data_IF_751113928070
#
_entry.id   IF_751113928070
#
_cell.length_a   1.000
_cell.length_b   1.000
_cell.length_c   1.000
_cell.angle_alpha   90.00
_cell.angle_beta   90.00
_cell.angle_gamma   90.00
#
_symmetry.space_group_name_H-M   'P 1'
#
loop_
_entity.id
_entity.type
_entity.pdbx_description
1 polymer ?
#
# COMPACT_ATOMS: atom_id res chain seq x y z
N UNK A 1 13.44 11.12 -22.16
CA UNK A 1 14.43 10.32 -21.11
C UNK A 1 15.40 9.87 -21.64
N UNK A 2 16.55 8.83 -21.42
CA UNK A 2 16.84 7.82 -22.39
C UNK A 2 16.15 6.77 -22.74
N UNK A 3 16.67 6.51 -23.39
CA UNK A 3 16.11 4.90 -24.02
C UNK A 3 16.74 3.82 -23.53
N UNK A 4 16.14 3.22 -22.23
CA UNK A 4 16.57 2.10 -21.76
C UNK A 4 16.29 0.59 -22.07
N UNK A 5 16.85 -0.33 -22.56
CA UNK A 5 16.38 -1.43 -22.66
C UNK A 5 15.81 -2.50 -21.85
N UNK A 6 14.37 -2.92 -22.18
CA UNK A 6 13.48 -3.46 -21.11
C UNK A 6 12.90 -2.57 -19.99
N UNK A 7 12.92 -1.32 -20.38
CA UNK A 7 12.13 -0.24 -19.89
C UNK A 7 11.31 1.10 -20.89
N UNK A 8 11.33 0.29 -21.71
CA UNK A 8 10.57 1.38 -22.85
C UNK A 8 9.28 2.12 -22.81
N UNK A 9 8.90 1.46 -22.14
CA UNK A 9 7.36 1.71 -21.52
C UNK A 9 7.50 2.68 -20.03
N UNK A 10 8.79 2.65 -19.48
CA UNK A 10 8.83 3.52 -18.19
C UNK A 10 8.34 4.91 -18.77
N UNK A 11 7.57 5.74 -18.15
CA UNK A 11 7.18 7.50 -17.51
C UNK A 11 7.35 8.00 -16.25
N UNK A 12 7.29 9.29 -16.38
CA UNK A 12 6.98 9.92 -15.02
C UNK A 12 5.82 9.07 -14.17
N UNK A 13 4.69 8.01 -14.61
CA UNK A 13 3.81 7.59 -14.05
C UNK A 13 4.08 6.37 -13.80
N UNK A 14 3.25 5.70 -12.97
CA UNK A 14 4.08 3.96 -12.45
C UNK A 14 3.21 3.11 -13.62
N UNK A 15 4.01 2.67 -14.30
CA UNK A 15 4.02 1.54 -15.29
C UNK A 15 3.65 0.24 -14.62
N UNK A 16 2.73 -1.06 -14.90
CA UNK A 16 2.72 -2.29 -14.31
C UNK A 16 3.48 -3.02 -15.01
N UNK A 17 4.50 -3.98 -14.87
CA UNK A 17 5.16 -4.76 -15.71
C UNK A 17 4.88 -6.21 -15.74
N UNK A 18 4.07 -7.24 -16.62
CA UNK A 18 4.04 -8.46 -16.38
C UNK A 18 5.38 -8.83 -16.04
N UNK A 19 4.54 -10.47 -15.28
CA UNK A 19 5.63 -11.29 -15.60
C UNK A 19 6.06 -12.25 -16.00
N UNK A 20 7.16 -12.46 -16.69
CA UNK A 20 7.69 -13.25 -17.24
C UNK A 20 5.96 -14.61 -17.67
N UNK A 21 5.97 -15.17 -18.63
CA UNK A 21 5.45 -16.50 -18.95
C UNK A 21 5.58 -17.50 -18.47
N UNK A 22 5.01 -17.89 -17.10
CA UNK A 22 6.20 -19.33 -16.57
C UNK A 22 5.85 -20.71 -17.62
N UNK A 23 6.82 -21.19 -17.71
CA UNK A 23 6.47 -22.38 -18.56
C UNK A 23 6.14 -23.51 -17.82
N UNK A 24 4.59 -23.55 -18.41
CA UNK A 24 4.04 -24.75 -17.71
C UNK A 24 5.04 -25.54 -16.54
N UNK A 25 4.89 -25.73 -15.13
CA UNK A 25 5.32 -26.35 -14.38
C UNK A 25 3.86 -27.92 -14.55
N UNK A 26 4.54 -28.71 -14.80
CA UNK A 26 4.50 -29.87 -14.31
C UNK A 26 3.27 -30.26 -13.52
N UNK A 27 1.85 -30.33 -13.26
CA UNK A 27 1.05 -30.47 -12.18
C UNK A 27 1.84 -31.93 -12.12
N UNK A 28 2.51 -32.02 -10.55
CA UNK A 28 2.69 -33.28 -9.89
C UNK A 28 1.37 -34.00 -9.28
N UNK A 29 0.77 -34.84 -10.11
CA UNK A 29 -0.57 -35.65 -9.48
C UNK A 29 0.15 -36.77 -8.19
N UNK A 30 0.45 -35.30 -7.28
CA UNK A 30 0.47 -35.93 -5.65
C UNK A 30 -1.14 -35.86 -5.47
N UNK A 31 -1.80 -37.06 -5.47
CA UNK A 31 -2.66 -37.03 -4.56
C UNK A 31 -2.79 -36.38 -3.18
N UNK A 32 -3.63 -35.55 -3.52
CA UNK A 32 -3.31 -34.58 -2.05
C UNK A 32 -4.31 -35.52 -0.90
N UNK A 33 -3.55 -35.88 0.58
CA UNK A 33 -3.82 -36.37 1.42
C UNK A 33 -4.95 -35.76 2.03
N UNK A 34 -5.89 -36.02 1.60
CA UNK A 34 -7.77 -35.45 1.76
C UNK A 34 -8.02 -36.83 3.04
N UNK A 35 -8.01 -35.84 4.26
CA UNK A 35 -8.88 -37.27 5.29
C UNK A 35 -9.98 -37.06 5.10
N UNK A 36 -10.26 -38.90 5.52
CA UNK A 36 -12.17 -38.90 5.29
C UNK A 36 -12.57 -37.75 5.93
N UNK A 37 -13.85 -37.40 5.07
CA UNK A 37 -14.37 -36.83 6.02
C UNK A 37 -15.00 -37.08 7.38
N UNK A 38 -15.14 -36.31 8.78
CA UNK A 38 -15.51 -36.74 9.64
C UNK A 38 -17.07 -37.34 9.43
N UNK A 39 -17.69 -38.21 10.45
CA UNK A 39 -18.92 -38.69 10.41
C UNK A 39 -19.45 -37.18 11.26
N UNK A 40 -20.89 -36.83 10.46
CA UNK A 40 -21.66 -36.39 10.85
C UNK A 40 -21.85 -36.50 12.32
N UNK A 41 -21.63 -35.62 13.36
CA UNK A 41 -22.34 -35.75 14.64
C UNK A 41 -24.10 -35.75 15.07
N UNK A 42 -24.77 -36.95 15.31
CA UNK A 42 -25.89 -37.20 15.12
C UNK A 42 -25.96 -36.43 17.19
N UNK A 43 -26.67 -35.15 17.02
CA UNK A 43 -27.32 -34.58 17.91
C UNK A 43 -28.85 -34.91 18.47
N UNK A 44 -29.12 -35.62 19.70
CA UNK A 44 -30.02 -36.16 20.19
C UNK A 44 -31.30 -35.22 20.33
N UNK A 45 -32.40 -35.26 20.50
CA UNK A 45 -33.50 -34.36 21.14
C UNK A 45 -33.17 -33.89 22.20
N UNK A 46 -32.48 -34.38 23.15
CA UNK A 46 -32.58 -33.77 24.48
C UNK A 46 -31.25 -32.67 24.25
N UNK A 47 -30.10 -32.97 23.99
CA UNK A 47 -29.31 -32.10 23.48
C UNK A 47 -29.78 -31.04 22.64
N UNK A 48 -30.25 -31.22 21.68
CA UNK A 48 -31.37 -30.09 20.60
C UNK A 48 -32.04 -28.90 22.06
N UNK A 49 -32.94 -29.57 22.79
CA UNK A 49 -33.63 -29.13 23.97
C UNK A 49 -32.92 -28.56 24.46
N UNK A 50 -31.79 -29.05 25.33
CA UNK A 50 -31.02 -28.58 26.26
C UNK A 50 -30.42 -27.04 25.40
N UNK A 51 -29.49 -26.98 24.67
CA UNK A 51 -29.32 -25.96 23.73
C UNK A 51 -30.35 -24.60 23.68
N UNK A 52 -31.13 -25.30 23.27
CA UNK A 52 -32.72 -23.92 22.70
C UNK A 52 -32.84 -23.08 24.51
N UNK A 53 -33.04 -24.40 25.72
CA UNK A 53 -33.10 -23.74 26.84
C UNK A 53 -32.58 -22.69 27.18
N UNK A 54 -31.20 -23.36 26.63
CA UNK A 54 -29.87 -22.60 27.05
C UNK A 54 -29.84 -20.83 26.03
N UNK A 55 -30.25 -21.01 24.83
CA UNK A 55 -30.20 -19.40 24.34
C UNK A 55 -31.78 -18.42 24.77
N UNK A 56 -32.66 -19.36 24.98
CA UNK A 56 -33.73 -18.84 25.55
C UNK A 56 -33.53 -18.26 27.29
N UNK A 57 -32.96 -18.83 27.88
CA UNK A 57 -32.50 -18.11 28.81
C UNK A 57 -31.44 -16.74 28.47
N UNK A 58 -31.03 -16.37 27.65
CA UNK A 58 -29.93 -15.62 27.72
C UNK A 58 -31.10 -14.20 26.87
N UNK A 59 -32.40 -14.32 26.54
CA UNK A 59 -33.15 -13.62 25.93
C UNK A 59 -33.97 -13.41 27.13
N UNK A 60 -33.95 -11.93 28.00
CA UNK A 60 -34.94 -11.13 28.44
C UNK A 60 -36.11 -11.34 28.05
N UNK A 61 -37.37 -11.66 28.60
CA UNK A 61 -38.71 -11.93 28.88
C UNK A 61 -38.96 -13.25 27.36
N UNK A 62 -38.38 -14.04 27.53
CA UNK A 62 -38.54 -14.61 26.41
C UNK A 62 -39.44 -16.06 27.47
N UNK A 63 -40.31 -16.35 27.47
CA UNK A 63 -41.26 -17.92 28.16
C UNK A 63 -40.55 -19.14 27.76
N UNK A 64 -39.79 -19.67 28.60
CA UNK A 64 -39.23 -21.26 28.55
C UNK A 64 -40.63 -22.25 28.61
N UNK A 65 -41.51 -22.30 28.34
CA UNK A 65 -42.63 -23.82 28.23
C UNK A 65 -42.94 -23.75 26.77
N UNK A 66 -42.52 -22.91 25.40
CA UNK A 66 -42.27 -23.48 24.63
C UNK A 66 -41.34 -24.32 24.19
N UNK A 67 -40.20 -24.13 24.46
CA UNK A 67 -38.83 -24.80 24.21
C UNK A 67 -38.76 -26.30 25.34
N UNK A 68 -39.45 -26.09 26.29
CA UNK A 68 -39.73 -26.83 27.16
C UNK A 68 -40.37 -28.05 26.49
N UNK A 69 -41.95 -28.00 26.17
CA UNK A 69 -42.89 -28.60 25.94
C UNK A 69 -43.36 -28.58 24.26
N UNK A 70 -42.81 -28.45 23.46
CA UNK A 70 -42.30 -28.05 22.27
C UNK A 70 -42.26 -30.03 21.77
N UNK A 71 -43.26 -30.47 20.73
CA UNK A 71 -42.63 -31.54 20.37
C UNK A 71 -41.56 -31.19 18.74
N UNK A 72 -40.11 -32.33 18.92
CA UNK A 72 -38.97 -31.80 18.27
C UNK A 72 -39.79 -32.96 17.01
N UNK A 73 -40.70 -32.71 15.96
CA UNK A 73 -40.71 -33.90 14.84
C UNK A 73 -39.69 -34.39 14.10
N UNK A 74 -38.67 -33.37 13.93
CA UNK A 74 -37.90 -33.58 12.64
C UNK A 74 -36.52 -33.31 13.71
N UNK A 75 -35.31 -33.52 12.68
CA UNK A 75 -33.57 -33.00 13.19
C UNK A 75 -33.23 -33.75 12.08
N UNK A 76 -32.81 -32.27 11.61
CA UNK A 76 -31.87 -32.60 10.28
C UNK A 76 -29.90 -32.55 10.48
N UNK A 77 -29.59 -33.14 10.36
CA UNK A 77 -27.86 -32.92 10.33
C UNK A 77 -27.46 -32.15 8.97
N UNK A 78 -26.37 -31.60 9.19
CA UNK A 78 -25.72 -30.98 8.04
C UNK A 78 -24.28 -30.49 8.47
N UNK A 79 -23.42 -30.47 7.25
CA UNK A 79 -22.40 -30.07 7.23
C UNK A 79 -22.35 -28.76 6.85
N UNK A 80 -21.42 -27.76 7.44
CA UNK A 80 -21.45 -26.24 6.33
C UNK A 80 -19.61 -26.64 6.62
N UNK A 81 -19.05 -25.92 5.53
CA UNK A 81 -17.53 -25.88 5.26
C UNK A 81 -17.40 -24.62 5.61
N UNK A 82 -16.39 -24.19 6.40
CA UNK A 82 -15.76 -22.72 6.23
C UNK A 82 -14.81 -23.09 5.44
N UNK A 83 -14.04 -22.11 4.47
CA UNK A 83 -12.33 -22.14 3.75
C UNK A 83 -12.23 -20.78 3.55
N UNK A 84 -11.13 -20.77 4.09
CA UNK A 84 -10.01 -19.59 3.90
C UNK A 84 -9.02 -19.90 2.40
N UNK A 85 -9.02 -18.51 1.68
CA UNK A 85 -8.58 -18.54 0.79
C UNK A 85 -6.81 -17.56 1.01
N UNK A 86 -5.95 -17.81 1.51
CA UNK A 86 -5.13 -16.90 1.72
C UNK A 86 -3.80 -16.71 0.38
N UNK A 87 -3.55 -15.72 -0.25
CA UNK A 87 -2.97 -15.79 -1.46
C UNK A 87 -2.35 -14.44 -1.32
N UNK A 88 -1.21 -14.44 -1.54
CA UNK A 88 0.13 -13.62 -1.59
C UNK A 88 0.49 -13.46 -3.00
N UNK A 89 0.80 -11.81 -3.50
CA UNK A 89 0.68 -11.86 -4.74
C UNK A 89 2.25 -11.04 -4.92
N UNK A 90 2.88 -11.06 -5.79
CA UNK A 90 4.00 -9.98 -6.06
C UNK A 90 3.29 -8.94 -7.29
N UNK A 91 3.62 -7.48 -7.40
CA UNK A 91 3.17 -6.90 -8.31
C UNK A 91 4.18 -5.99 -8.89
N UNK A 92 4.62 -5.63 -9.87
CA UNK A 92 6.22 -4.77 -10.05
C UNK A 92 5.88 -3.85 -11.01
N UNK A 93 6.10 -2.62 -10.43
CA UNK A 93 6.02 -0.79 -11.60
C UNK A 93 7.24 -0.47 -11.37
N UNK A 94 7.40 0.20 -12.77
CA UNK A 94 8.55 1.15 -12.76
C UNK A 94 8.16 2.48 -13.47
N UNK A 95 8.90 3.78 -12.78
CA UNK A 95 8.47 5.35 -13.08
C UNK A 95 10.17 5.87 -13.39
N UNK A 96 10.19 6.69 -13.98
CA UNK A 96 11.48 7.56 -14.08
C UNK A 96 10.70 8.52 -12.77
N UNK A 97 12.06 8.63 -12.24
CA UNK A 97 12.70 9.51 -10.69
C UNK A 97 13.40 10.56 -11.36
N UNK A 98 13.11 11.32 -10.08
CA UNK A 98 14.79 12.48 -9.87
C UNK A 98 14.82 12.55 -8.77
N UNK A 99 16.27 12.96 -8.61
CA UNK A 99 16.60 13.95 -7.84
C UNK A 99 17.63 14.99 -7.92
N UNK A 100 18.03 15.93 -6.49
CA UNK A 100 19.65 16.63 -6.70
C UNK A 100 20.54 16.24 -7.12
N UNK A 101 21.57 16.51 -7.72
CA UNK A 101 22.76 15.91 -7.96
C UNK A 101 23.94 16.73 -7.43
N UNK A 102 23.99 16.01 -6.28
CA UNK A 102 25.56 17.03 -5.22
C UNK A 102 26.87 16.93 -6.14
N UNK A 103 27.23 16.43 -6.96
CA UNK A 103 28.11 15.30 -7.39
C UNK A 103 28.66 14.40 -6.94
N UNK A 104 29.19 13.40 -7.63
CA UNK A 104 29.25 12.26 -7.62
C UNK A 104 29.09 11.27 -8.76
N UNK A 105 29.92 9.89 -8.65
CA UNK A 105 30.07 9.08 -9.71
C UNK A 105 28.45 8.75 -9.64
N UNK A 106 28.26 8.56 -11.00
CA UNK A 106 26.51 8.03 -11.52
C UNK A 106 27.01 6.85 -12.24
N UNK A 107 26.63 5.38 -11.75
CA UNK A 107 26.21 4.45 -12.56
C UNK A 107 25.40 5.23 -13.96
N UNK A 108 25.87 5.22 -15.21
CA UNK A 108 25.44 5.42 -16.08
C UNK A 108 25.79 4.06 -17.55
N UNK A 109 24.75 4.37 -18.31
CA UNK A 109 24.50 3.27 -19.58
C UNK A 109 25.75 2.75 -20.18
N UNK A 110 26.92 3.68 -20.19
CA UNK A 110 28.04 3.17 -20.63
C UNK A 110 28.42 2.91 -19.77
N UNK A 111 28.49 2.10 -18.52
CA UNK A 111 29.24 1.39 -17.64
C UNK A 111 28.94 0.02 -17.08
N UNK A 112 27.53 -0.46 -17.72
CA UNK A 112 27.09 -1.49 -18.14
C UNK A 112 25.53 -1.82 -18.36
N UNK A 113 25.42 -3.16 -18.73
CA UNK A 113 23.66 -3.24 -19.17
C UNK A 113 22.61 -2.66 -18.01
N UNK A 114 21.07 -2.48 -18.00
CA UNK A 114 20.51 -2.38 -17.01
C UNK A 114 20.00 -3.83 -16.75
N UNK A 115 19.75 -4.32 -16.06
CA UNK A 115 19.16 -5.64 -15.74
C UNK A 115 17.24 -5.41 -15.95
N UNK A 116 16.77 -6.62 -16.68
CA UNK A 116 15.28 -6.49 -16.67
C UNK A 116 14.33 -6.67 -15.26
N UNK A 117 13.29 -5.95 -15.46
CA UNK A 117 12.46 -5.59 -13.95
C UNK A 117 12.80 -7.06 -13.50
N UNK A 118 12.48 -8.08 -13.88
CA UNK A 118 12.28 -9.17 -13.47
C UNK A 118 13.56 -10.16 -12.70
N UNK A 119 14.54 -9.43 -13.52
CA UNK A 119 15.95 -10.21 -13.06
C UNK A 119 16.66 -9.65 -12.12
N UNK A 120 16.07 -8.47 -11.67
CA UNK A 120 16.03 -7.92 -10.22
C UNK A 120 15.78 -8.92 -9.19
N UNK A 121 16.45 -9.37 -8.32
CA UNK A 121 16.13 -10.17 -7.32
C UNK A 121 15.39 -9.86 -5.65
N UNK A 122 14.76 -10.63 -5.61
CA UNK A 122 13.63 -9.43 -4.47
C UNK A 122 12.69 -10.59 -3.91
N UNK A 123 13.13 -10.39 -2.41
CA UNK A 123 12.09 -11.50 -0.94
C UNK A 123 11.49 -10.61 -0.31
N UNK A 124 10.38 -10.75 -0.01
CA UNK A 124 9.54 -10.27 1.20
C UNK A 124 9.95 -10.72 2.27
N UNK A 125 10.19 -9.36 3.30
CA UNK A 125 10.80 -9.43 4.59
C UNK A 125 9.50 -10.65 5.31
N UNK A 126 8.67 -10.26 5.08
CA UNK A 126 7.98 -11.47 5.90
C UNK A 126 6.58 -12.28 4.66
N UNK A 127 6.09 -13.14 4.55
CA UNK A 127 5.57 -13.88 3.59
C UNK A 127 4.03 -13.31 4.37
N UNK A 128 3.05 -13.57 3.70
CA UNK A 128 1.54 -12.52 3.70
C UNK A 128 1.30 -12.05 4.48
N UNK A 129 2.37 -11.04 4.20
CA UNK A 129 1.96 -9.43 4.99
C UNK A 129 2.15 -8.32 4.07
N UNK A 130 1.53 -7.57 3.86
CA UNK A 130 1.63 -6.39 2.67
C UNK A 130 2.50 -5.66 2.90
N UNK A 131 3.77 -5.27 1.84
CA UNK A 131 5.33 -5.43 1.75
C UNK A 131 4.95 -4.46 0.64
N UNK A 132 5.90 -3.21 0.40
CA UNK A 132 6.57 -2.61 -0.68
C UNK A 132 8.06 -1.74 -0.44
N UNK A 133 8.52 -2.19 -1.57
CA UNK A 133 10.10 -1.92 -1.58
C UNK A 133 9.96 -0.64 -2.44
N UNK A 134 10.92 0.33 -2.66
CA UNK A 134 11.04 1.26 -3.94
C UNK A 134 12.85 0.82 -4.39
N UNK A 135 13.28 0.40 -5.03
CA UNK A 135 14.46 0.19 -5.35
C UNK A 135 15.18 0.93 -6.87
N UNK A 136 16.02 1.67 -6.89
CA UNK A 136 16.70 2.46 -8.47
C UNK A 136 17.31 0.99 -8.62
N UNK A 137 16.84 1.06 -10.11
CA UNK A 137 17.62 0.35 -11.11
C UNK A 137 18.71 0.91 -11.62
N UNK A 138 19.76 -0.30 -11.43
CA UNK A 138 21.15 -0.21 -11.52
C UNK A 138 21.59 0.27 -13.31
N UNK A 139 22.51 0.95 -13.26
CA UNK A 139 23.05 1.71 -14.77
C UNK A 139 21.81 2.08 -15.60
N UNK A 140 20.69 2.43 -14.87
CA UNK A 140 19.28 3.80 -15.66
C UNK A 140 19.70 5.08 -15.21
N UNK A 141 20.71 5.70 -14.29
CA UNK A 141 21.12 7.01 -13.47
C UNK A 141 21.72 7.41 -15.01
N UNK A 142 21.34 8.82 -15.03
CA UNK A 142 21.87 10.05 -16.21
C UNK A 142 21.80 11.47 -15.42
N UNK A 143 22.59 12.15 -15.61
CA UNK A 143 22.73 13.74 -14.92
C UNK A 143 22.03 14.80 -16.05
N UNK A 144 20.92 15.53 -15.81
CA UNK A 144 20.74 16.08 -16.68
C UNK A 144 20.44 17.47 -16.43
N UNK A 145 20.12 18.63 -16.75
CA UNK A 145 20.07 19.80 -16.59
C UNK A 145 18.86 20.26 -15.86
N UNK A 146 18.91 21.00 -14.65
CA UNK A 146 17.06 21.10 -13.67
C UNK A 146 16.73 21.41 -14.51
N UNK A 147 15.38 20.60 -14.90
CA UNK A 147 14.46 20.63 -16.08
C UNK A 147 13.19 22.29 -15.49
N UNK A 148 13.41 22.50 -13.56
CA UNK A 148 12.72 23.67 -13.22
C UNK A 148 13.48 24.77 -13.02
N UNK A 149 14.88 25.30 -12.57
CA UNK A 149 15.75 26.15 -12.68
C UNK A 149 16.16 26.62 -14.43
N UNK A 150 16.38 25.18 -15.15
CA UNK A 150 17.04 25.38 -16.37
C UNK A 150 18.66 25.37 -16.23
N UNK A 151 18.92 25.14 -15.09
CA UNK A 151 20.75 25.26 -14.84
C UNK A 151 21.00 26.22 -13.92
N UNK A 152 20.48 27.17 -13.71
CA UNK A 152 21.31 28.42 -12.70
C UNK A 152 21.20 27.65 -11.08
N UNK A 153 20.74 26.44 -10.62
CA UNK A 153 20.09 25.94 -9.55
C UNK A 153 19.82 26.97 -8.60
N UNK A 154 19.12 28.55 -9.24
CA UNK A 154 18.63 29.36 -8.44
C UNK A 154 17.26 29.85 -9.63
N UNK A 155 16.20 30.55 -8.55
CA UNK A 155 15.12 31.08 -9.21
C UNK A 155 15.04 32.78 -8.91
N UNK A 156 14.26 33.51 -9.56
CA UNK A 156 13.56 34.67 -8.93
C UNK A 156 12.77 34.39 -7.73
N UNK A 157 12.66 34.53 -6.41
CA UNK A 157 12.50 34.56 -5.36
C UNK A 157 10.36 35.27 -5.49
N UNK A 158 9.55 34.58 -5.69
CA UNK A 158 8.41 34.71 -5.67
C UNK A 158 7.42 35.20 -4.94
N UNK A 159 8.41 35.53 -2.92
CA UNK A 159 7.76 36.34 -2.23
C UNK A 159 8.20 38.07 -2.38
N UNK A 160 8.96 37.86 -2.57
CA UNK A 160 9.44 39.91 -2.93
C UNK A 160 10.04 39.58 -4.86
N UNK A 161 9.54 38.63 -6.04
CA UNK A 161 9.35 39.37 -6.93
C UNK A 161 10.60 39.72 -7.53
N UNK A 162 11.60 39.13 -7.06
CA UNK A 162 13.10 39.38 -7.21
C UNK A 162 13.28 40.89 -6.78
N UNK A 163 12.75 41.54 -5.82
CA UNK A 163 13.32 42.80 -5.68
C UNK A 163 14.23 42.62 -4.39
N UNK A 164 13.63 41.26 -4.16
CA UNK A 164 15.69 40.68 -2.50
C UNK A 164 14.64 41.53 -1.79
N UNK A 165 13.80 42.63 -1.51
CA UNK A 165 13.61 43.12 -0.01
C UNK A 165 11.48 42.79 0.05
N UNK A 166 10.95 42.96 0.85
CA UNK A 166 9.59 43.74 1.40
C UNK A 166 9.04 44.91 2.03
N UNK A 167 8.39 45.98 1.72
CA UNK A 167 8.09 46.43 2.82
C UNK A 167 7.73 46.37 4.13
N UNK A 168 8.41 47.07 4.88
CA UNK A 168 8.35 46.99 6.38
C UNK A 168 6.96 46.90 7.05
N UNK A 169 6.17 45.72 7.70
CA UNK A 169 5.11 45.76 7.56
C UNK A 169 4.31 47.15 9.40
N UNK A 170 5.38 47.63 9.26
CA UNK A 170 5.05 48.29 10.85
C UNK A 170 5.04 49.58 10.50
N UNK A 171 5.81 50.16 8.99
CA UNK A 171 5.70 51.47 8.58
C UNK A 171 4.88 51.82 7.44
N UNK A 172 4.60 50.56 6.82
CA UNK A 172 3.56 50.52 5.47
C UNK A 172 5.06 51.11 4.30
N UNK A 173 6.23 51.21 4.43
CA UNK A 173 7.68 51.91 3.33
C UNK A 173 7.70 53.43 3.73
N UNK A 174 7.22 53.80 5.00
CA UNK A 174 7.57 55.15 5.28
C UNK A 174 8.65 55.53 6.04
N UNK A 175 8.83 54.10 6.41
CA UNK A 175 10.48 54.51 7.09
C UNK A 175 10.76 54.77 8.58
N UNK A 176 9.16 55.86 8.71
CA UNK A 176 9.09 56.57 10.22
C UNK A 176 8.42 55.42 11.09
N UNK A 177 8.19 55.44 12.38
CA UNK A 177 7.40 55.23 13.53
C UNK A 177 5.90 56.14 13.18
N UNK A 178 4.93 54.72 13.28
CA UNK A 178 3.67 55.25 13.07
C UNK A 178 2.77 56.24 14.30
N UNK A 179 3.80 56.07 15.81
CA UNK A 179 3.63 56.13 17.08
C UNK A 179 4.26 57.71 17.41
N UNK A 180 5.37 58.26 15.96
CA UNK A 180 5.90 59.27 16.27
C UNK A 180 4.59 60.72 16.86
N UNK A 181 4.37 60.97 17.50
CA UNK A 181 4.16 62.44 17.63
C UNK A 181 4.09 63.64 16.12
N UNK A 182 3.18 64.43 15.50
CA UNK A 182 3.78 65.64 14.84
C UNK A 182 5.02 66.20 14.33
N UNK A 183 6.00 66.16 15.93
CA UNK A 183 6.96 67.12 15.58
C UNK A 183 8.38 66.26 15.91
N UNK A 184 8.26 64.84 15.95
CA UNK A 184 9.23 64.19 16.24
C UNK A 184 9.19 62.82 15.42
N UNK A 185 9.93 63.11 14.26
CA UNK A 185 9.85 62.23 13.31
C UNK A 185 11.05 61.09 13.69
N UNK A 186 10.66 59.84 14.74
CA UNK A 186 11.17 58.69 14.96
C UNK A 186 11.24 57.55 13.56
N UNK A 187 12.95 57.13 13.57
CA UNK A 187 12.85 56.14 12.51
C UNK A 187 12.25 55.10 13.17
N UNK A 188 11.49 54.32 12.29
CA UNK A 188 10.88 52.80 12.34
C UNK A 188 11.89 51.80 13.19
N UNK A 189 11.96 51.82 14.18
CA UNK A 189 12.60 50.80 15.13
C UNK A 189 12.69 49.07 14.38
N UNK A 190 12.03 48.46 13.11
CA UNK A 190 11.62 47.56 12.80
C UNK A 190 12.41 47.50 10.91
N UNK A 191 12.83 48.59 10.55
CA UNK A 191 13.13 48.82 9.27
C UNK A 191 14.52 49.67 9.77
N UNK A 192 14.81 50.04 10.96
CA UNK A 192 16.13 51.24 11.02
C UNK A 192 15.65 52.34 10.07
N UNK A 193 14.79 52.83 9.92
CA UNK A 193 14.39 54.25 8.96
C UNK A 193 13.95 53.86 7.40
N UNK A 194 14.86 52.63 6.96
CA UNK A 194 14.40 52.60 5.42
C UNK A 194 13.50 51.87 5.04
N UNK A 195 12.17 51.75 5.90
CA UNK A 195 10.93 51.54 5.16
C UNK A 195 10.73 50.02 4.14
N UNK A 196 11.96 49.35 4.17
CA UNK A 196 11.96 48.36 3.83
C UNK A 196 12.90 47.04 4.55
N UNK A 197 12.57 45.65 4.13
CA UNK A 197 13.11 45.14 5.00
C UNK A 197 13.87 43.83 3.64
N UNK A 198 14.78 42.96 4.43
CA UNK A 198 15.53 42.05 3.64
C UNK A 198 14.39 40.76 3.77
N UNK A 199 14.10 40.31 2.36
CA UNK A 199 12.85 39.20 2.00
C UNK A 199 13.26 37.90 3.12
N UNK A 200 12.71 37.60 3.76
CA UNK A 200 13.08 36.62 5.11
C UNK A 200 13.16 35.10 3.91
N UNK A 201 12.93 35.25 2.24
CA UNK A 201 12.90 34.10 1.96
C UNK A 201 14.07 33.83 0.57
N UNK A 202 14.88 34.88 0.75
CA UNK A 202 15.99 34.96 -0.15
C UNK A 202 17.20 35.74 0.77
N UNK A 203 16.97 36.39 1.80
CA UNK A 203 18.11 37.16 2.36
C UNK A 203 18.54 38.01 2.17
N UNK A 204 17.45 38.86 1.06
CA UNK A 204 18.21 40.11 0.69
C UNK A 204 18.35 39.83 -1.06
N UNK A 205 18.67 38.42 -1.69
CA UNK A 205 18.98 38.61 -2.69
C UNK A 205 18.52 38.59 -4.48
N UNK A 206 17.12 38.39 -4.42
CA UNK A 206 16.28 38.61 -4.73
C UNK A 206 15.96 37.15 -5.60
N UNK A 207 16.94 36.20 -5.31
CA UNK A 207 16.87 34.92 -5.74
C UNK A 207 16.58 33.97 -5.00
N UNK A 208 15.62 32.85 -5.12
CA UNK A 208 15.55 31.70 -4.17
C UNK A 208 16.47 30.60 -4.71
N UNK A 209 16.92 29.70 -3.79
CA UNK A 209 17.82 28.47 -4.24
C UNK A 209 16.31 27.03 -4.98
N UNK A 210 16.53 26.95 -5.91
CA UNK A 210 15.72 25.93 -6.71
C UNK A 210 15.63 24.28 -5.61
N UNK A 211 14.42 24.31 -5.43
CA UNK A 211 14.18 23.29 -4.59
C UNK A 211 14.44 21.55 -5.12
N UNK A 212 14.36 21.81 -6.19
CA UNK A 212 14.27 20.59 -7.01
C UNK A 212 16.09 19.83 -7.10
N UNK A 213 16.98 20.40 -7.34
CA UNK A 213 18.45 20.68 -7.80
C UNK A 213 19.16 20.70 -6.21
N UNK A 214 18.45 21.53 -5.72
CA UNK A 214 18.76 22.14 -4.19
C UNK A 214 20.09 22.87 -4.46
N UNK A 215 19.81 23.66 -5.43
CA UNK A 215 21.19 24.64 -5.78
C UNK A 215 22.43 24.28 -6.94
N UNK A 216 21.82 22.81 -6.96
CA UNK A 216 23.20 22.64 -8.07
C UNK A 216 23.21 22.93 -9.82
N UNK A 217 21.86 23.07 -9.77
CA UNK A 217 21.57 23.42 -11.11
C UNK A 217 20.97 21.93 -11.96
N UNK A 218 21.62 20.77 -11.24
CA UNK A 218 21.93 19.43 -12.46
C UNK A 218 20.98 18.58 -11.52
N UNK A 219 20.14 17.70 -12.53
CA UNK A 219 19.21 16.68 -11.23
C UNK A 219 19.84 15.10 -11.86
N UNK A 220 19.85 14.43 -10.76
CA UNK A 220 20.08 12.94 -11.37
C UNK A 220 19.17 12.37 -11.70
N UNK A 221 18.57 11.91 -13.10
CA UNK A 221 17.18 11.37 -13.44
C UNK A 221 17.59 9.42 -12.98
N UNK A 222 16.83 8.40 -12.95
CA UNK A 222 16.75 7.44 -13.05
C UNK A 222 15.73 6.43 -12.78
N UNK A 223 15.45 5.41 -13.35
CA UNK A 223 14.34 4.66 -13.08
C UNK A 223 13.96 3.71 -12.14
N UNK A 224 12.74 4.22 -11.34
CA UNK A 224 12.65 3.19 -9.93
C UNK A 224 11.93 2.44 -10.22
N UNK A 225 11.92 1.19 -9.75
CA UNK A 225 11.22 0.13 -9.80
C UNK A 225 10.94 -0.14 -8.28
N UNK A 226 9.45 -0.28 -8.44
CA UNK A 226 8.56 -0.74 -7.00
C UNK A 226 7.82 -1.76 -6.88
N UNK A 227 8.44 -2.46 -6.10
CA UNK A 227 7.49 -4.07 -6.00
C UNK A 227 6.77 -3.96 -4.59
N UNK A 228 5.99 -4.22 -5.32
CA UNK A 228 4.83 -4.80 -3.94
C UNK A 228 4.28 -5.97 -3.94
N UNK A 229 4.58 -6.50 -2.80
CA UNK A 229 3.65 -7.70 -2.12
C UNK A 229 2.25 -7.76 -1.22
N UNK A 230 1.21 -8.22 -1.96
CA UNK A 230 0.21 -7.93 -1.27
C UNK A 230 -0.79 -9.37 -0.85
N UNK A 231 -0.90 -9.50 0.51
CA UNK A 231 -1.73 -10.73 0.94
C UNK A 231 -2.89 -10.20 0.81
N UNK A 232 -4.03 -11.90 -0.02
CA UNK A 232 -5.37 -11.38 0.06
C UNK A 232 -5.48 -12.58 0.60
N UNK A 233 -6.73 -12.05 1.42
CA UNK A 233 -7.82 -13.18 2.29
C UNK A 233 -9.31 -13.34 1.80
N UNK A 234 -9.59 -14.19 1.15
CA UNK A 234 -10.75 -14.60 0.64
C UNK A 234 -11.78 -15.36 1.49
N UNK A 235 -12.93 -15.71 2.17
CA UNK A 235 -13.34 -16.66 3.07
C UNK A 235 -14.61 -16.83 2.57
N UNK A 236 -14.98 -18.26 2.46
CA UNK A 236 -16.48 -19.13 2.14
C UNK A 236 -16.62 -19.51 3.15
N UNK A 237 -18.18 -19.29 2.96
CA UNK A 237 -18.98 -20.50 3.50
C UNK A 237 -19.85 -21.42 2.96
N UNK A 238 -19.49 -22.78 2.40
CA UNK A 238 -20.31 -23.58 1.77
C UNK A 238 -21.56 -24.18 2.53
N UNK A 239 -22.71 -24.19 2.58
CA UNK A 239 -23.81 -24.90 3.39
C UNK A 239 -24.92 -25.66 2.74
N UNK A 240 -25.38 -26.65 3.09
CA UNK A 240 -26.29 -27.99 2.14
C UNK A 240 -27.47 -27.24 2.98
N UNK A 241 -27.48 -26.44 3.79
CA UNK A 241 -29.07 -25.91 3.95
C UNK A 241 -29.08 -24.37 4.33
N UNK A 242 -29.73 -24.00 3.60
CA UNK A 242 -29.80 -22.46 2.61
C UNK A 242 -30.44 -21.36 3.98
N UNK A 243 -30.18 -21.99 5.18
CA UNK A 243 -31.57 -21.25 6.18
C UNK A 243 -30.50 -20.82 7.53
N UNK A 244 -29.09 -20.84 7.58
CA UNK A 244 -28.53 -20.32 8.16
C UNK A 244 -27.45 -19.17 7.93
N UNK A 245 -27.16 -18.53 9.41
CA UNK A 245 -26.62 -17.12 9.08
C UNK A 245 -24.92 -17.07 8.86
N UNK A 246 -24.28 -17.21 7.55
CA UNK A 246 -22.94 -17.10 7.34
C UNK A 246 -21.98 -16.53 8.36
N UNK A 247 -21.97 -15.48 9.38
CA UNK A 247 -21.83 -14.86 10.35
C UNK A 247 -21.59 -15.57 11.69
N UNK A 248 -22.88 -16.11 11.52
CA UNK A 248 -22.66 -17.81 12.85
C UNK A 248 -21.58 -18.70 12.78
N UNK A 249 -21.64 -19.18 11.60
CA UNK A 249 -21.05 -20.31 11.15
C UNK A 249 -19.31 -20.09 11.10
N UNK A 250 -19.23 -18.63 10.84
CA UNK A 250 -17.56 -17.56 11.19
C UNK A 250 -17.05 -17.75 12.54
N UNK A 251 -18.22 -17.97 13.53
CA UNK A 251 -17.75 -17.42 14.52
C UNK A 251 -17.68 -18.94 15.86
N UNK A 252 -18.39 -20.08 15.13
CA UNK A 252 -18.04 -21.29 16.44
C UNK A 252 -16.73 -21.93 15.85
N UNK A 253 -16.33 -23.28 17.10
CA UNK A 253 -15.20 -24.14 16.83
C UNK A 253 -15.47 -25.00 15.84
N UNK A 254 -14.29 -25.23 15.08
CA UNK A 254 -14.32 -26.47 14.33
C UNK A 254 -13.00 -27.12 13.95
N UNK A 255 -13.02 -28.19 13.14
CA UNK A 255 -11.87 -28.87 12.82
C UNK A 255 -10.99 -28.59 11.93
N UNK A 256 -9.82 -28.86 11.40
CA UNK A 256 -9.05 -28.35 10.36
C UNK A 256 -9.50 -30.07 9.38
N UNK A 257 -9.93 -29.88 8.52
CA UNK A 257 -10.47 -31.64 7.18
C UNK A 257 -8.97 -30.99 6.85
N UNK A 258 -8.81 -29.87 5.84
CA UNK A 258 -7.72 -29.34 4.85
C UNK A 258 -6.55 -28.50 5.27
N UNK A 259 -5.26 -28.64 5.32
CA UNK A 259 -4.48 -27.56 4.61
C UNK A 259 -3.62 -27.84 3.43
N UNK A 260 -3.63 -27.13 3.07
CA UNK A 260 -2.84 -27.61 1.71
C UNK A 260 -1.83 -25.78 1.57
N UNK A 261 -1.03 -25.70 1.01
CA UNK A 261 -0.10 -24.77 0.75
C UNK A 261 1.05 -24.82 -0.40
N UNK A 262 0.57 -23.96 -1.36
CA UNK A 262 1.37 -24.64 -2.57
C UNK A 262 1.99 -23.26 -2.70
N UNK A 263 2.99 -23.68 -4.01
CA UNK A 263 4.09 -22.39 -4.44
C UNK A 263 3.42 -22.75 -5.88
N UNK A 264 3.43 -21.22 -5.93
CA UNK A 264 3.31 -21.28 -8.09
C UNK A 264 1.76 -21.40 -8.07
N UNK A 265 0.71 -20.53 -8.41
CA UNK A 265 -0.52 -20.85 -8.77
C UNK A 265 -0.47 -20.56 -10.17
N UNK A 266 -0.98 -20.74 -11.93
CA UNK A 266 -1.26 -19.55 -12.62
C UNK A 266 -2.29 -18.96 -12.61
N UNK A 267 -2.24 -17.87 -12.36
CA UNK A 267 -3.62 -17.00 -12.17
C UNK A 267 -4.19 -17.25 -13.40
N UNK A 268 -5.37 -17.68 -13.85
CA UNK A 268 -6.11 -18.00 -15.06
C UNK A 268 -7.55 -16.60 -15.12
N UNK A 269 -7.64 -15.86 -13.72
CA UNK A 269 -8.65 -15.43 -13.73
C UNK A 269 -8.48 -13.73 -13.28
N UNK A 270 -6.95 -13.04 -13.07
CA UNK A 270 -6.75 -11.66 -12.90
C UNK A 270 -6.04 -11.47 -13.59
N UNK A 271 -5.70 -10.05 -14.37
CA UNK A 271 -4.96 -9.82 -14.79
C UNK A 271 -3.30 -9.29 -13.90
N UNK A 272 -3.40 -9.83 -12.52
CA UNK A 272 -2.30 -9.65 -11.29
C UNK A 272 -1.50 -10.81 -12.09
N UNK A 273 -0.26 -11.15 -12.58
CA UNK A 273 0.76 -12.17 -12.51
C UNK A 273 1.73 -11.80 -11.49
N UNK A 274 1.26 -12.79 -10.14
CA UNK A 274 2.36 -12.67 -9.24
C UNK A 274 2.93 -14.32 -9.02
N UNK A 275 3.54 -15.26 -8.04
CA UNK A 275 3.75 -15.89 -7.50
C UNK A 275 2.63 -16.18 -6.32
N UNK A 276 1.96 -17.13 -6.18
CA UNK A 276 0.66 -17.63 -5.36
C UNK A 276 1.43 -18.46 -4.56
N UNK A 277 1.48 -18.17 -3.58
CA UNK A 277 1.10 -19.29 -2.55
C UNK A 277 0.09 -19.32 -1.60
N UNK A 278 -0.81 -20.63 -1.56
CA UNK A 278 -2.00 -20.32 -0.79
C UNK A 278 -1.74 -21.15 -0.24
N UNK A 279 -2.67 -20.64 0.77
CA UNK A 279 -2.74 -21.31 2.58
C UNK A 279 -4.12 -21.56 2.90
N UNK A 280 -4.20 -22.83 3.05
CA UNK A 280 -5.52 -23.28 4.81
C UNK A 280 -6.79 -23.08 4.42
N UNK A 281 -7.38 -24.53 3.97
CA UNK A 281 -8.63 -24.78 4.22
C UNK A 281 -9.15 -25.09 5.91
N UNK A 282 -9.55 -24.18 6.49
CA UNK A 282 -9.72 -25.53 7.89
C UNK A 282 -11.40 -25.75 7.89
N UNK A 283 -11.61 -26.61 7.38
CA UNK A 283 -12.88 -27.27 7.10
C UNK A 283 -13.62 -28.24 8.11
N UNK A 284 -14.33 -27.57 9.00
CA UNK A 284 -14.88 -28.33 10.65
C UNK A 284 -16.19 -28.54 10.51
N UNK A 285 -17.13 -29.91 10.88
CA UNK A 285 -18.14 -30.50 10.80
C UNK A 285 -18.63 -29.77 11.80
N UNK A 286 -19.97 -28.88 11.65
CA UNK A 286 -21.38 -28.26 12.41
C UNK A 286 -22.15 -28.93 12.68
N UNK A 287 -22.43 -28.81 13.94
CA UNK A 287 -23.45 -29.41 15.10
C UNK A 287 -24.71 -28.27 15.20
N UNK A 288 -25.92 -27.93 14.32
CA UNK A 288 -26.57 -26.73 15.12
C UNK A 288 -28.01 -27.67 15.22
#
# INVERSE_FOLDING_TARGET
MDKVRGYESASFEAVAIPPPLETSLKKSDSETHRSPLPSIPHLTEKEAREALLKEVSTRCCYGKTAARDMAITEIKHSMAFHYTLETFTEKRTTCWAFGPYNGGPVERLDSGEAPFPWDIPSTPPSFFKNHTIQLEVPYTASVKVCHVCGGPGRKRCNTCSGKGYEYCHHCHGDGFSPLALRSATKDCLYCTGSGQRKCWKCGGEGMALCKVCSGTGQIRCFIRLTIKWTNHMDDHVVEKISNLDDDKIRNVSGEVVCQEEETNFPSSRTPLAGKSSTGICIMGPFTI
#
